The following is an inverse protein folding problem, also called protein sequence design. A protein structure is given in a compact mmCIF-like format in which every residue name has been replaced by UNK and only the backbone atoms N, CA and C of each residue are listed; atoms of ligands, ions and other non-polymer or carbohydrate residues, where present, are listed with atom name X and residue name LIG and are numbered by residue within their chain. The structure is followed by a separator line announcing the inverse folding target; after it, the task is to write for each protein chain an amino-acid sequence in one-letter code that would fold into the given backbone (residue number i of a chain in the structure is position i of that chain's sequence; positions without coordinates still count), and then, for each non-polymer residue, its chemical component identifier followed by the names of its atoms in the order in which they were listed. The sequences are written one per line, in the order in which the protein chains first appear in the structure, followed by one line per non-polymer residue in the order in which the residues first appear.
data_IF_660289031162
#
_entry.id   IF_660289031162
#
_cell.length_a   1.000
_cell.length_b   1.000
_cell.length_c   1.000
_cell.angle_alpha   90.00
_cell.angle_beta   90.00
_cell.angle_gamma   90.00
#
_symmetry.space_group_name_H-M   'P 1'
#
loop_
_entity.id
_entity.type
_entity.pdbx_description
1 polymer ?
#
# COMPACT_ATOMS: atom_id res chain seq x y z
N UNK A 1 21.14 -34.73 1.07
CA UNK A 1 20.42 -33.88 -0.33
C UNK A 1 19.78 -35.04 -1.50
N UNK A 2 18.65 -35.53 -1.46
CA UNK A 2 18.35 -36.61 -1.79
C UNK A 2 17.73 -36.73 -3.52
N UNK A 3 17.54 -35.78 -3.94
CA UNK A 3 16.93 -35.65 -5.19
C UNK A 3 18.02 -35.56 -6.66
N UNK A 4 19.30 -35.95 -5.98
CA UNK A 4 20.02 -36.28 -7.01
C UNK A 4 21.38 -37.54 -6.60
N UNK A 5 21.85 -37.88 -7.56
CA UNK A 5 22.77 -39.01 -7.96
C UNK A 5 23.65 -39.31 -9.01
N UNK A 6 24.37 -39.97 -8.97
CA UNK A 6 25.25 -39.86 -10.26
C UNK A 6 24.88 -40.29 -11.19
N UNK A 7 25.22 -39.61 -12.51
CA UNK A 7 23.73 -39.87 -14.20
C UNK A 7 24.90 -41.20 -14.30
N UNK A 8 26.02 -41.78 -13.76
CA UNK A 8 26.43 -42.98 -14.40
C UNK A 8 26.28 -44.18 -13.86
N UNK A 9 26.79 -44.22 -12.20
CA UNK A 9 26.21 -44.99 -11.65
C UNK A 9 25.68 -45.69 -10.72
N UNK A 10 24.80 -44.30 -10.16
CA UNK A 10 23.33 -44.43 -9.49
C UNK A 10 23.76 -44.41 -8.48
N UNK A 11 24.70 -43.92 -7.77
CA UNK A 11 24.89 -44.02 -6.85
C UNK A 11 24.79 -42.86 -5.81
N UNK A 12 24.07 -42.50 -4.52
CA UNK A 12 23.68 -41.64 -4.01
C UNK A 12 24.27 -41.11 -2.45
N UNK A 13 24.87 -41.65 -1.90
CA UNK A 13 25.61 -41.99 -0.45
C UNK A 13 26.86 -41.82 0.01
N UNK A 14 27.54 -40.89 0.22
CA UNK A 14 28.91 -40.44 0.99
C UNK A 14 29.92 -40.26 -0.36
N UNK A 15 29.42 -39.47 -1.28
CA UNK A 15 30.11 -39.40 -2.30
C UNK A 15 30.37 -37.01 -2.84
N UNK A 16 31.53 -37.21 -3.02
CA UNK A 16 31.71 -35.92 -3.71
C UNK A 16 30.97 -35.81 -5.30
N UNK A 17 30.46 -35.04 -5.51
CA UNK A 17 29.77 -34.61 -6.70
C UNK A 17 30.22 -33.57 -7.46
N UNK A 18 30.53 -33.67 -8.74
CA UNK A 18 30.70 -32.28 -9.56
C UNK A 18 29.82 -32.53 -10.86
N UNK A 19 28.90 -31.20 -11.34
CA UNK A 19 28.16 -30.75 -12.27
C UNK A 19 29.25 -30.51 -13.74
N UNK A 20 29.01 -31.26 -14.64
CA UNK A 20 29.72 -31.00 -15.76
C UNK A 20 29.01 -29.69 -16.66
N UNK A 21 30.06 -29.01 -17.34
CA UNK A 21 29.54 -28.25 -18.39
C UNK A 21 28.24 -28.76 -19.05
N UNK A 22 27.92 -29.88 -19.70
CA UNK A 22 27.10 -30.16 -20.42
C UNK A 22 25.52 -30.44 -19.24
N UNK A 23 25.73 -30.50 -17.83
CA UNK A 23 24.57 -30.52 -17.56
C UNK A 23 24.77 -31.99 -16.39
N UNK A 24 25.35 -33.02 -16.87
CA UNK A 24 25.30 -34.22 -16.09
C UNK A 24 26.11 -33.90 -14.21
N UNK A 25 25.59 -34.89 -13.46
CA UNK A 25 26.09 -35.26 -12.22
C UNK A 25 27.12 -36.05 -12.30
N UNK A 26 28.11 -36.10 -11.69
CA UNK A 26 28.79 -37.26 -11.79
C UNK A 26 29.72 -37.30 -10.28
N UNK A 27 29.82 -38.69 -9.80
CA UNK A 27 30.62 -38.96 -8.30
C UNK A 27 32.16 -38.87 -8.88
N UNK A 28 32.74 -38.75 -7.84
CA UNK A 28 34.24 -38.49 -8.11
C UNK A 28 34.73 -39.23 -9.04
N UNK A 29 34.62 -40.80 -8.32
CA UNK A 29 34.81 -41.56 -9.19
C UNK A 29 34.53 -42.36 -10.38
N UNK A 30 33.85 -41.56 -10.50
CA UNK A 30 32.76 -41.50 -12.15
C UNK A 30 33.59 -40.17 -13.05
N UNK A 31 33.78 -39.38 -12.60
CA UNK A 31 34.50 -37.81 -13.39
C UNK A 31 35.99 -38.72 -14.65
N UNK A 32 35.62 -38.55 -15.24
CA UNK A 32 37.05 -38.08 -16.24
C UNK A 32 37.37 -36.86 -16.97
N UNK A 33 38.48 -36.94 -17.14
CA UNK A 33 39.21 -35.04 -16.60
C UNK A 33 38.79 -34.97 -18.36
N UNK A 34 38.57 -36.10 -19.65
CA UNK A 34 39.11 -35.88 -20.98
C UNK A 34 37.74 -35.48 -21.68
N UNK A 35 36.60 -36.03 -21.09
CA UNK A 35 35.55 -36.10 -21.73
C UNK A 35 34.18 -36.57 -20.19
N UNK A 36 32.86 -35.93 -20.78
CA UNK A 36 31.79 -36.33 -19.96
C UNK A 36 31.93 -38.02 -20.35
N UNK A 37 31.06 -38.83 -19.01
CA UNK A 37 31.18 -40.37 -19.45
C UNK A 37 29.32 -40.50 -19.43
N UNK A 38 28.57 -39.91 -19.64
CA UNK A 38 27.36 -39.42 -20.33
C UNK A 38 27.17 -39.60 -21.63
N UNK A 39 27.85 -38.04 -22.32
CA UNK A 39 27.54 -37.77 -23.53
C UNK A 39 28.96 -37.59 -24.66
N UNK A 40 29.88 -38.08 -23.90
CA UNK A 40 31.21 -37.70 -24.69
C UNK A 40 31.65 -36.50 -24.60
N UNK A 41 31.02 -35.59 -24.55
CA UNK A 41 31.69 -33.87 -24.59
C UNK A 41 32.53 -33.48 -24.09
N UNK A 42 33.62 -33.17 -24.39
CA UNK A 42 34.84 -32.03 -23.52
C UNK A 42 34.22 -31.01 -22.74
N UNK A 43 34.12 -31.47 -20.89
CA UNK A 43 33.13 -30.70 -20.44
C UNK A 43 34.61 -30.09 -18.75
N UNK A 44 34.18 -29.36 -18.91
CA UNK A 44 34.38 -28.59 -17.23
C UNK A 44 33.78 -29.30 -16.11
N UNK A 45 34.39 -29.51 -15.28
CA UNK A 45 33.64 -30.05 -13.70
C UNK A 45 33.42 -29.09 -13.25
N UNK A 46 32.35 -28.65 -11.91
CA UNK A 46 32.15 -27.74 -11.01
C UNK A 46 31.68 -28.72 -9.59
N UNK A 47 32.73 -28.77 -8.71
CA UNK A 47 32.59 -29.54 -7.28
C UNK A 47 31.18 -28.64 -7.09
N UNK A 48 30.18 -29.49 -6.76
CA UNK A 48 28.92 -29.34 -5.90
C UNK A 48 29.17 -29.60 -4.77
N UNK A 49 29.48 -27.93 -3.93
CA UNK A 49 29.48 -27.63 -2.57
C UNK A 49 29.09 -26.87 -1.82
N UNK A 50 28.87 -26.41 -0.69
CA UNK A 50 28.59 -25.34 -0.08
C UNK A 50 29.03 -24.05 -0.40
N UNK A 51 30.11 -23.97 -0.96
CA UNK A 51 30.79 -22.58 -1.25
C UNK A 51 30.65 -22.59 -2.57
N UNK A 52 29.19 -22.92 -3.52
CA UNK A 52 29.16 -22.60 -4.43
C UNK A 52 28.27 -21.04 -4.34
N UNK A 53 28.16 -20.15 -5.35
CA UNK A 53 27.61 -18.66 -5.49
C UNK A 53 26.20 -19.02 -5.32
N UNK A 54 25.44 -17.95 -4.72
CA UNK A 54 24.09 -18.30 -4.33
C UNK A 54 22.92 -18.66 -5.38
N UNK A 55 23.19 -18.11 -6.76
CA UNK A 55 22.61 -18.62 -7.52
C UNK A 55 22.41 -19.82 -7.94
N UNK A 56 23.99 -20.32 -8.49
CA UNK A 56 24.83 -21.94 -8.76
C UNK A 56 23.69 -23.25 -7.67
N UNK A 57 24.37 -22.67 -6.20
CA UNK A 57 23.72 -23.21 -5.42
C UNK A 57 22.38 -23.73 -5.44
N UNK A 58 21.46 -22.63 -5.30
CA UNK A 58 19.71 -23.12 -5.60
C UNK A 58 19.55 -24.28 -5.87
N UNK A 59 19.81 -24.11 -7.70
CA UNK A 59 20.12 -25.50 -8.22
C UNK A 59 20.07 -27.19 -7.69
N UNK A 60 21.13 -27.30 -6.74
CA UNK A 60 21.00 -28.04 -5.76
C UNK A 60 20.39 -28.27 -4.17
N UNK A 61 19.58 -27.07 -3.86
CA UNK A 61 18.57 -27.02 -3.23
C UNK A 61 17.78 -28.00 -2.83
N UNK A 62 17.09 -28.26 -1.94
CA UNK A 62 15.54 -28.62 -1.59
C UNK A 62 14.89 -27.26 -2.11
N UNK A 63 13.80 -28.01 -3.52
CA UNK A 63 12.53 -26.74 -3.77
C UNK A 63 12.01 -26.00 -2.22
N UNK A 64 11.49 -27.17 -1.66
CA UNK A 64 10.55 -26.97 -0.60
C UNK A 64 11.21 -25.87 0.54
N UNK A 65 12.74 -26.05 0.73
CA UNK A 65 13.23 -24.88 1.18
C UNK A 65 13.65 -23.82 0.83
N UNK A 66 13.80 -23.76 -0.28
CA UNK A 66 13.71 -22.45 -1.42
C UNK A 66 12.35 -21.72 -1.09
N UNK A 67 11.36 -22.49 -1.45
CA UNK A 67 9.97 -22.00 -1.53
C UNK A 67 9.58 -21.25 -0.12
N UNK A 68 9.72 -21.69 0.96
CA UNK A 68 9.61 -21.83 2.11
C UNK A 68 10.06 -20.25 2.47
N UNK A 69 11.66 -20.16 2.53
CA UNK A 69 12.32 -19.46 2.69
C UNK A 69 11.44 -18.02 1.74
N UNK A 70 11.52 -18.00 1.04
CA UNK A 70 11.23 -17.17 0.08
C UNK A 70 9.34 -16.49 0.57
N UNK A 71 8.80 -17.31 0.81
CA UNK A 71 7.13 -16.90 1.29
C UNK A 71 7.57 -15.97 2.55
N UNK A 72 8.12 -16.80 3.65
CA UNK A 72 8.64 -16.01 4.67
C UNK A 72 9.36 -14.74 4.44
N UNK A 73 10.00 -14.41 3.20
CA UNK A 73 10.52 -13.15 3.34
C UNK A 73 9.15 -12.50 2.47
N UNK A 74 8.53 -12.61 1.51
CA UNK A 74 7.03 -12.34 1.00
C UNK A 74 5.98 -11.53 2.24
N UNK A 75 6.14 -13.15 2.94
CA UNK A 75 5.08 -12.31 4.22
C UNK A 75 5.60 -11.31 5.20
N UNK A 76 6.80 -11.31 5.43
CA UNK A 76 7.49 -10.00 5.98
C UNK A 76 7.16 -8.45 5.34
N UNK A 77 7.34 -8.59 4.01
CA UNK A 77 7.00 -7.67 2.96
C UNK A 77 5.91 -7.10 3.00
N UNK A 78 4.70 -7.83 3.10
CA UNK A 78 2.92 -8.08 3.22
C UNK A 78 2.66 -7.26 4.70
N UNK A 79 3.25 -7.47 5.50
CA UNK A 79 3.17 -7.35 7.38
C UNK A 79 3.52 -6.45 7.34
N UNK A 80 4.79 -5.61 6.92
CA UNK A 80 5.45 -3.96 6.62
C UNK A 80 3.92 -3.24 5.80
N UNK A 81 3.70 -3.67 4.93
CA UNK A 81 2.62 -3.01 3.96
C UNK A 81 1.89 -2.56 4.67
N UNK A 82 1.42 -3.65 5.44
CA UNK A 82 0.29 -3.90 6.01
C UNK A 82 0.02 -2.83 7.33
N UNK A 83 0.99 -2.50 8.03
CA UNK A 83 1.23 -1.71 9.15
C UNK A 83 1.45 -0.32 8.53
N UNK A 84 2.17 -0.05 7.21
CA UNK A 84 1.99 1.20 7.09
C UNK A 84 0.77 1.59 6.44
N UNK A 85 -0.29 0.84 5.76
CA UNK A 85 -1.43 1.06 5.74
C UNK A 85 -2.43 1.53 6.69
N UNK A 86 -2.57 0.67 7.40
CA UNK A 86 -3.44 0.90 8.80
C UNK A 86 -3.06 2.47 9.61
N UNK A 87 -1.46 2.68 9.52
CA UNK A 87 -0.57 3.61 9.59
C UNK A 87 -1.96 5.13 8.93
N UNK A 88 -1.94 4.91 7.84
CA UNK A 88 -2.70 5.69 7.10
C UNK A 88 -4.28 5.89 7.54
N UNK A 89 -4.76 4.89 7.78
CA UNK A 89 -6.20 4.43 8.12
C UNK A 89 -6.46 4.64 9.41
N UNK A 90 -5.46 4.64 10.41
CA UNK A 90 -5.74 5.89 12.07
C UNK A 90 -5.51 7.44 11.66
N UNK A 91 -4.57 7.83 10.87
CA UNK A 91 -4.55 9.11 10.61
C UNK A 91 -5.61 9.68 9.83
N UNK A 92 -6.47 9.37 9.10
CA UNK A 92 -7.51 9.68 8.19
C UNK A 92 -9.13 9.52 9.14
N UNK A 93 -8.57 8.42 9.92
CA UNK A 93 -9.99 8.13 11.04
C UNK A 93 -9.68 9.32 11.85
N UNK A 94 -8.86 9.75 12.86
CA UNK A 94 -8.75 10.26 13.69
C UNK A 94 -9.11 12.04 13.35
N UNK A 95 -8.69 12.10 11.94
CA UNK A 95 -9.10 13.61 10.96
C UNK A 95 -10.55 13.62 11.00
N UNK A 96 -11.03 12.38 10.66
CA UNK A 96 -12.59 12.89 10.38
C UNK A 96 -13.22 13.03 11.79
N UNK A 97 -13.34 12.13 13.01
CA UNK A 97 -13.29 12.32 14.22
C UNK A 97 -13.49 14.03 14.68
N UNK A 98 -12.33 14.67 14.51
CA UNK A 98 -12.07 16.12 14.48
C UNK A 98 -12.92 16.62 13.75
N UNK A 99 -13.23 16.32 12.46
CA UNK A 99 -13.96 17.53 11.47
C UNK A 99 -15.32 17.35 11.69
N UNK A 100 -15.91 15.97 12.31
CA UNK A 100 -17.18 15.42 12.67
C UNK A 100 -17.60 16.71 13.90
N UNK A 101 -16.58 16.52 14.85
CA UNK A 101 -16.86 17.21 16.18
C UNK A 101 -17.29 18.13 16.05
N UNK A 102 -16.11 19.31 14.92
CA UNK A 102 -16.03 21.00 14.77
C UNK A 102 -17.25 20.99 14.23
N UNK A 103 -17.85 20.26 12.81
CA UNK A 103 -18.84 20.59 12.62
C UNK A 103 -20.11 20.76 13.36
N UNK A 104 -20.18 19.31 14.55
CA UNK A 104 -21.41 20.03 15.59
C UNK A 104 -20.96 21.02 16.61
N UNK A 105 -20.11 21.14 16.70
CA UNK A 105 -20.04 22.65 17.51
C UNK A 105 -20.33 23.61 16.90
N UNK A 106 -20.22 23.85 15.45
CA UNK A 106 -20.19 25.14 14.99
C UNK A 106 -22.04 24.66 14.27
N UNK A 107 -22.47 23.82 14.05
CA UNK A 107 -23.48 24.04 13.68
C UNK A 107 -24.65 24.01 15.42
N UNK A 108 -24.16 23.74 16.53
CA UNK A 108 -25.03 24.17 17.59
C UNK A 108 -24.36 25.56 17.98
N UNK A 109 -23.67 26.50 17.56
CA UNK A 109 -23.23 28.11 17.90
C UNK A 109 -23.84 28.78 17.05
N UNK A 110 -24.20 28.18 15.46
CA UNK A 110 -25.53 28.93 14.25
C UNK A 110 -26.55 28.77 14.57
N UNK A 111 -26.92 27.69 15.38
CA UNK A 111 -28.40 27.30 16.46
C UNK A 111 -28.77 28.64 16.85
N UNK A 112 -27.72 28.66 17.83
CA UNK A 112 -28.17 29.49 18.99
C UNK A 112 -27.83 31.35 18.43
N UNK A 113 -27.00 31.39 17.62
CA UNK A 113 -27.15 32.84 16.80
C UNK A 113 -28.23 32.78 16.19
N UNK A 114 -29.04 31.73 15.32
CA UNK A 114 -30.18 32.02 14.70
C UNK A 114 -31.35 32.34 15.65
N UNK A 115 -31.69 31.94 16.99
CA UNK A 115 -32.33 32.47 17.54
C UNK A 115 -32.98 33.65 18.25
N UNK A 116 -31.91 34.85 17.76
CA UNK A 116 -32.19 36.49 18.50
C UNK A 116 -32.72 37.17 17.24
N UNK A 117 -32.09 36.66 15.87
CA UNK A 117 -32.23 36.68 14.69
C UNK A 117 -34.26 36.62 14.04
N UNK A 118 -34.34 35.53 14.41
CA UNK A 118 -35.44 34.93 14.08
C UNK A 118 -36.64 35.90 15.28
N UNK A 119 -36.29 36.30 16.28
CA UNK A 119 -37.16 37.10 16.86
C UNK A 119 -36.90 38.58 16.87
N UNK A 120 -36.56 39.11 16.16
CA UNK A 120 -36.13 40.34 15.53
C UNK A 120 -37.04 40.79 14.39
N UNK A 121 -37.40 39.48 13.37
CA UNK A 121 -37.91 39.51 12.32
C UNK A 121 -39.72 39.21 12.92
N UNK A 122 -39.82 38.90 13.42
CA UNK A 122 -41.42 38.93 13.94
C UNK A 122 -42.16 40.02 14.86
N UNK A 123 -41.11 40.76 15.43
CA UNK A 123 -41.20 42.31 15.89
C UNK A 123 -42.14 43.13 14.86
N UNK A 124 -43.50 43.63 14.41
CA UNK A 124 -43.80 44.15 13.56
C UNK A 124 -43.28 45.88 13.80
N UNK A 125 -42.09 46.14 13.37
CA UNK A 125 -41.89 47.11 13.05
C UNK A 125 -42.87 48.09 12.11
N UNK A 126 -43.49 48.64 12.67
CA UNK A 126 -44.31 50.01 11.81
C UNK A 126 -43.40 51.19 11.24
N UNK A 127 -42.56 50.89 10.09
CA UNK A 127 -42.30 51.86 9.51
C UNK A 127 -43.65 53.17 8.85
N UNK A 128 -43.65 53.45 9.37
CA UNK A 128 -44.62 54.65 9.32
C UNK A 128 -43.61 55.66 8.73
N UNK A 129 -43.51 55.33 6.97
CA UNK A 129 -43.75 56.59 5.84
C UNK A 129 -44.91 57.66 6.13
N UNK A 130 -44.30 58.61 6.57
CA UNK A 130 -45.39 60.03 6.61
C UNK A 130 -45.06 60.57 5.39
N UNK A 131 -47.10 60.25 4.83
CA UNK A 131 -47.00 60.47 3.72
C UNK A 131 -47.41 62.32 3.33
N UNK A 132 -46.28 62.67 2.59
CA UNK A 132 -46.83 64.18 2.52
C UNK A 132 -47.99 63.69 1.44
N UNK A 133 -49.29 64.65 1.32
CA UNK A 133 -49.92 64.83 0.07
C UNK A 133 -49.36 66.09 -0.82
N UNK A 134 -48.77 65.57 -1.73
CA UNK A 134 -48.43 66.80 -2.51
C UNK A 134 -48.16 66.54 -3.72
N UNK A 135 -48.88 66.90 -4.93
CA UNK A 135 -48.58 66.33 -6.14
C UNK A 135 -47.68 66.68 -6.99
N UNK A 136 -46.99 65.69 -7.70
CA UNK A 136 -46.36 66.05 -9.41
C UNK A 136 -46.28 64.59 -9.68
N UNK A 137 -46.77 64.57 -10.37
CA UNK A 137 -46.32 63.94 -12.22
C UNK A 137 -44.66 63.41 -12.05
N UNK A 138 -44.39 61.95 -11.93
CA UNK A 138 -43.80 61.55 -13.02
C UNK A 138 -43.60 59.78 -13.23
N UNK A 139 -43.66 59.44 -14.57
CA UNK A 139 -44.34 58.14 -14.52
C UNK A 139 -43.25 57.10 -14.71
N UNK A 140 -43.11 56.09 -13.83
CA UNK A 140 -42.09 55.23 -13.50
C UNK A 140 -42.95 53.87 -14.02
N UNK A 141 -43.13 53.08 -14.67
CA UNK A 141 -42.89 52.10 -15.17
C UNK A 141 -41.84 50.44 -14.93
N UNK A 142 -41.93 49.93 -13.90
CA UNK A 142 -40.91 48.64 -13.59
C UNK A 142 -42.00 47.89 -13.58
N UNK A 143 -42.02 47.10 -14.49
CA UNK A 143 -41.96 45.81 -14.83
C UNK A 143 -41.49 44.79 -14.09
N UNK A 144 -42.13 44.05 -12.70
CA UNK A 144 -41.15 42.76 -13.01
C UNK A 144 -39.98 42.34 -13.68
N UNK A 145 -38.71 42.61 -13.30
CA UNK A 145 -37.88 41.81 -14.15
C UNK A 145 -36.58 40.95 -12.60
N UNK A 146 -37.02 39.62 -13.00
CA UNK A 146 -36.39 38.74 -12.55
C UNK A 146 -34.96 38.61 -13.39
N UNK A 147 -33.95 38.70 -12.22
CA UNK A 147 -32.70 38.68 -13.23
C UNK A 147 -32.79 37.01 -13.93
N UNK A 148 -33.07 36.69 -14.87
CA UNK A 148 -32.91 35.85 -15.62
C UNK A 148 -31.42 35.85 -16.01
N UNK A 149 -29.98 35.72 -15.70
CA UNK A 149 -29.40 35.36 -16.24
C UNK A 149 -28.68 34.46 -16.21
N UNK A 150 -29.39 33.20 -17.40
CA UNK A 150 -28.37 32.83 -18.65
C UNK A 150 -26.89 32.64 -18.25
N UNK A 151 -26.77 30.93 -17.93
CA UNK A 151 -25.97 30.05 -17.65
C UNK A 151 -24.92 31.12 -18.71
N UNK A 152 -23.38 31.03 -18.71
CA UNK A 152 -22.25 31.06 -18.86
C UNK A 152 -21.38 30.15 -17.93
N UNK A 153 -20.93 29.19 -18.25
CA UNK A 153 -19.63 28.15 -17.89
C UNK A 153 -18.44 28.86 -17.53
N UNK A 154 -18.22 28.49 -16.38
CA UNK A 154 -16.45 28.76 -16.35
C UNK A 154 -15.69 27.12 -16.40
N UNK A 155 -14.88 26.92 -17.53
CA UNK A 155 -14.81 25.49 -17.54
C UNK A 155 -13.74 24.97 -15.99
N UNK A 156 -13.98 24.30 -15.31
CA UNK A 156 -13.05 23.66 -14.29
C UNK A 156 -13.21 23.38 -12.76
N UNK A 157 -13.68 22.23 -12.91
CA UNK A 157 -13.25 21.30 -11.84
C UNK A 157 -15.13 21.03 -10.66
N UNK A 158 -15.82 20.30 -11.27
CA UNK A 158 -16.49 19.46 -9.92
C UNK A 158 -16.96 18.04 -10.45
N UNK A 159 -15.83 17.26 -9.77
CA UNK A 159 -15.81 15.95 -9.59
C UNK A 159 -17.14 15.75 -8.47
N UNK A 160 -18.15 15.31 -8.19
CA UNK A 160 -19.13 14.79 -7.63
C UNK A 160 -19.22 13.35 -8.33
N UNK A 161 -18.88 12.46 -7.13
CA UNK A 161 -18.90 11.18 -6.86
C UNK A 161 -20.41 10.83 -7.17
N UNK A 162 -20.64 9.63 -8.24
CA UNK A 162 -21.44 8.76 -8.25
C UNK A 162 -20.82 7.05 -8.55
N UNK A 163 -21.04 6.42 -7.60
CA UNK A 163 -20.75 4.83 -7.68
C UNK A 163 -21.36 3.95 -8.77
N UNK A 164 -20.43 3.20 -9.48
CA UNK A 164 -20.98 2.00 -10.37
C UNK A 164 -20.02 1.87 -11.65
N UNK A 165 -19.10 0.72 -10.70
CA UNK A 165 -18.60 -0.64 -11.48
C UNK A 165 -18.23 -0.19 -12.86
N UNK A 166 -16.96 -0.87 -13.01
CA UNK A 166 -16.32 -2.06 -14.30
C UNK A 166 -15.01 -1.06 -15.15
N UNK A 167 -13.86 -1.70 -15.20
CA UNK A 167 -12.98 -2.31 -15.87
C UNK A 167 -12.52 -0.98 -17.03
N UNK A 168 -11.20 -0.33 -17.25
CA UNK A 168 -10.28 -0.76 -18.38
C UNK A 168 -9.47 0.16 -18.16
N UNK A 169 -7.99 -0.61 -18.62
CA UNK A 169 -6.76 0.30 -18.91
C UNK A 169 -6.37 1.36 -19.12
N UNK A 170 -5.93 2.48 -18.99
CA UNK A 170 -4.65 2.79 -19.79
C UNK A 170 -4.43 4.28 -19.01
N UNK A 171 -2.66 4.32 -18.84
CA UNK A 171 -1.89 4.91 -18.03
C UNK A 171 -1.88 6.63 -18.33
N UNK A 172 -1.94 7.21 -17.20
CA UNK A 172 -1.06 8.15 -17.08
C UNK A 172 -0.11 8.40 -15.89
N UNK A 173 1.23 7.88 -16.08
CA UNK A 173 2.90 8.26 -15.31
C UNK A 173 2.66 9.72 -15.02
N UNK A 174 2.34 10.01 -13.60
CA UNK A 174 3.62 11.29 -13.49
C UNK A 174 4.59 11.20 -12.80
N UNK A 175 5.85 11.39 -13.95
CA UNK A 175 7.50 11.85 -13.87
C UNK A 175 7.84 12.48 -12.53
N UNK A 176 8.45 11.95 -11.52
CA UNK A 176 9.21 12.63 -10.76
C UNK A 176 10.82 12.28 -11.22
N UNK A 177 11.01 13.26 -11.77
CA UNK A 177 12.58 13.21 -11.72
C UNK A 177 13.57 13.94 -10.93
N UNK A 178 14.28 12.98 -10.03
CA UNK A 178 15.30 13.40 -9.10
C UNK A 178 16.62 12.36 -9.03
N UNK A 179 17.55 12.37 -10.01
CA UNK A 179 18.53 12.21 -10.34
C UNK A 179 19.33 10.63 -9.68
N UNK A 180 19.54 10.07 -10.11
CA UNK A 180 20.28 8.41 -9.68
C UNK A 180 21.95 9.36 -9.13
N UNK A 181 22.47 8.19 -8.12
CA UNK A 181 23.82 7.57 -7.91
C UNK A 181 24.01 5.86 -8.48
N UNK A 182 24.96 6.21 -9.28
CA UNK A 182 25.45 4.68 -9.32
C UNK A 182 25.74 4.17 -8.50
N UNK A 183 25.28 2.84 -7.44
CA UNK A 183 25.94 2.06 -6.55
C UNK A 183 25.77 0.82 -6.99
N UNK A 184 26.78 0.23 -7.04
CA UNK A 184 27.64 -1.04 -6.66
C UNK A 184 26.93 -2.17 -6.37
N UNK A 185 26.69 -3.53 -6.85
CA UNK A 185 26.60 -4.11 -6.54
C UNK A 185 27.13 -4.79 -4.97
N UNK A 186 26.37 -4.29 -3.94
CA UNK A 186 27.14 -4.99 -3.21
C UNK A 186 25.67 -5.19 -2.17
N UNK A 187 25.29 -6.51 -1.17
CA UNK A 187 24.58 -6.77 -0.34
C UNK A 187 24.25 -6.05 0.47
N UNK A 188 22.98 -5.67 0.51
CA UNK A 188 21.93 -4.96 1.91
C UNK A 188 22.47 -6.16 2.96
N UNK A 189 23.11 -5.13 4.09
CA UNK A 189 22.40 -5.93 5.38
C UNK A 189 21.66 -5.95 6.27
N UNK A 190 20.87 -6.99 6.61
CA UNK A 190 19.71 -7.05 6.83
C UNK A 190 19.28 -5.60 7.75
N UNK A 191 19.02 -4.01 7.30
CA UNK A 191 18.54 -2.86 7.96
C UNK A 191 17.22 -3.19 8.79
N UNK A 192 16.48 -3.73 8.28
CA UNK A 192 14.63 -4.24 8.70
C UNK A 192 14.30 -5.22 10.01
N UNK A 193 15.40 -5.32 10.87
CA UNK A 193 15.11 -6.36 11.75
C UNK A 193 14.18 -5.30 12.62
N UNK A 194 13.11 -5.88 12.53
CA UNK A 194 11.73 -5.08 13.70
C UNK A 194 11.26 -6.19 14.72
N UNK A 195 12.51 -5.77 15.70
CA UNK A 195 12.24 -6.53 17.52
C UNK A 195 10.18 -6.34 17.24
N UNK A 196 10.29 -7.42 17.40
CA UNK A 196 8.24 -7.61 17.75
C UNK A 196 8.82 -8.07 19.47
N UNK A 197 8.36 -6.93 20.06
CA UNK A 197 7.79 -7.25 21.70
C UNK A 197 6.52 -7.33 21.95
N UNK A 198 6.83 -8.63 21.97
CA UNK A 198 5.04 -9.61 22.56
C UNK A 198 4.90 -9.02 23.65
N UNK A 199 4.00 -7.99 24.10
CA UNK A 199 3.31 -7.82 25.76
C UNK A 199 2.37 -8.38 26.02
N UNK A 200 2.31 -8.91 26.43
CA UNK A 200 1.29 -10.33 27.03
C UNK A 200 0.50 -9.17 27.70
N UNK A 201 -0.52 -8.85 27.76
CA UNK A 201 -1.83 -8.33 28.39
C UNK A 201 -2.17 -9.75 28.59
N UNK A 202 -2.06 -10.30 30.45
CA UNK A 202 -2.92 -11.17 31.36
C UNK A 202 -2.41 -10.28 32.33
N UNK A 203 -3.60 -9.53 33.04
CA UNK A 203 -3.89 -8.97 34.31
C UNK A 203 -4.25 -10.09 35.43
N UNK A 204 -3.86 -10.47 36.79
CA UNK A 204 -4.15 -11.09 37.65
C UNK A 204 -5.31 -11.04 38.28
N UNK A 205 -6.40 -11.86 37.74
CA UNK A 205 -7.95 -11.76 39.20
C UNK A 205 -7.58 -12.74 40.51
N UNK A 206 -7.52 -11.61 41.59
CA UNK A 206 -7.40 -12.29 42.43
C UNK A 206 -8.89 -12.96 42.83
N UNK A 207 -8.81 -14.28 43.50
CA UNK A 207 -10.09 -14.45 44.40
C UNK A 207 -9.69 -15.03 45.61
N UNK A 208 -10.01 -15.29 46.36
CA UNK A 208 -9.61 -15.56 47.87
C UNK A 208 -10.74 -16.20 48.50
N UNK A 209 -10.16 -17.01 48.96
CA UNK A 209 -10.30 -18.15 50.41
C UNK A 209 -11.62 -18.96 50.39
N UNK A 210 -11.70 -20.32 50.11
CA UNK A 210 -12.84 -21.21 51.05
C UNK A 210 -12.21 -22.35 51.85
N UNK A 211 -12.14 -22.34 53.21
CA UNK A 211 -11.80 -23.92 53.97
C UNK A 211 -13.10 -24.84 53.65
#
# INVERSE_FOLDING_TARGET
MDWFHCNRCFGRKGQKFAVSSCGHILCEGCINPKQCNICGATCNYLPITDQMKPPEKAFFMDPMKLIQSRMEHIAQIALFQQTQRERVTAYFKHQSVELERQLSELKRENAELKKPLSQRRTSPGQLLINGHPGSAESQGRSRDRRPRLTLTTPPGSATSISSLSSLQERGFRTQMSLSTPTRTQHHSPNIFQVQLFSGSLYSPRQLRNGR
#
